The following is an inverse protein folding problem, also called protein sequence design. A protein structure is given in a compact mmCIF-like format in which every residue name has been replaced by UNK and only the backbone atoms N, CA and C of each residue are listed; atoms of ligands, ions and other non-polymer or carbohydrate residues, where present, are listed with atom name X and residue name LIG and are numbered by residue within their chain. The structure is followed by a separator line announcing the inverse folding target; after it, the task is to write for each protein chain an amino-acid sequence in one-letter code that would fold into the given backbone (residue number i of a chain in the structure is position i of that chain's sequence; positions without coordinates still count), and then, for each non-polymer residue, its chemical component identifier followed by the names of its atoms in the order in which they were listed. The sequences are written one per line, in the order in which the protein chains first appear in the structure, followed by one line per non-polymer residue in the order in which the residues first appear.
data_IF_784025725215
#
_entry.id   IF_784025725215
#
_cell.length_a   1.000
_cell.length_b   1.000
_cell.length_c   1.000
_cell.angle_alpha   90.00
_cell.angle_beta   90.00
_cell.angle_gamma   90.00
#
_symmetry.space_group_name_H-M   'P 1'
#
loop_
_entity.id
_entity.type
_entity.pdbx_description
1 polymer ?
#
# COMPACT_ATOMS: atom_id res chain seq x y z
N UNK A 1 37.93 8.57 -19.87
CA UNK A 1 36.44 8.67 -19.54
C UNK A 1 36.02 8.14 -18.50
N UNK A 2 36.62 6.36 -18.44
CA UNK A 2 36.48 5.78 -17.24
C UNK A 2 36.57 6.03 -16.00
N UNK A 3 37.69 7.01 -15.60
CA UNK A 3 38.38 7.62 -14.47
C UNK A 3 36.78 8.71 -13.47
N UNK A 4 36.63 9.90 -14.51
CA UNK A 4 35.32 10.47 -14.41
C UNK A 4 34.41 9.85 -14.20
N UNK A 5 33.91 8.37 -14.40
CA UNK A 5 32.70 8.02 -14.29
C UNK A 5 32.40 7.42 -13.44
N UNK A 6 33.50 5.97 -12.72
CA UNK A 6 33.67 4.87 -12.00
C UNK A 6 33.74 5.44 -10.93
N UNK A 7 35.00 6.42 -10.77
CA UNK A 7 35.17 7.01 -9.47
C UNK A 7 33.95 7.37 -8.73
N UNK A 8 33.05 8.42 -9.10
CA UNK A 8 32.05 9.11 -8.54
C UNK A 8 31.41 7.68 -8.02
N UNK A 9 30.90 6.71 -9.70
CA UNK A 9 29.77 5.42 -9.01
C UNK A 9 30.34 4.75 -7.89
N UNK A 10 31.73 4.55 -7.93
CA UNK A 10 32.47 3.22 -6.91
C UNK A 10 32.26 4.12 -5.22
N UNK A 11 32.28 5.40 -5.21
CA UNK A 11 31.88 6.27 -4.04
C UNK A 11 30.83 6.03 -3.62
N UNK A 12 29.51 6.58 -4.57
CA UNK A 12 28.54 5.99 -4.19
C UNK A 12 27.80 4.57 -3.26
N UNK A 13 28.49 3.53 -4.35
CA UNK A 13 27.85 2.49 -4.41
C UNK A 13 28.78 1.85 -2.46
N UNK A 14 29.66 2.32 -2.28
CA UNK A 14 30.45 2.14 -1.66
C UNK A 14 29.59 2.44 -0.26
N UNK A 15 29.13 3.89 -0.60
CA UNK A 15 28.67 4.73 1.24
C UNK A 15 27.22 4.12 0.92
N UNK A 16 26.83 4.13 -0.02
CA UNK A 16 25.55 3.08 -0.18
C UNK A 16 25.14 2.22 0.70
N UNK A 17 26.07 1.02 -0.11
CA UNK A 17 26.04 -0.18 0.69
C UNK A 17 26.92 -0.06 2.24
N UNK A 18 27.27 0.83 2.99
CA UNK A 18 27.98 0.95 4.59
C UNK A 18 26.53 1.48 5.21
N UNK A 19 25.64 2.49 4.63
CA UNK A 19 24.28 3.18 4.71
C UNK A 19 23.33 2.01 4.88
N UNK A 20 23.20 0.99 4.05
CA UNK A 20 22.12 -0.05 3.74
C UNK A 20 22.81 -1.36 4.99
N UNK A 21 23.99 -1.97 5.07
CA UNK A 21 24.80 -2.78 5.95
C UNK A 21 25.01 -2.22 7.44
N UNK A 22 24.89 -0.90 7.57
CA UNK A 22 25.79 -0.43 8.83
C UNK A 22 24.56 -1.00 9.56
N UNK A 23 23.45 -0.62 9.79
CA UNK A 23 21.83 -1.17 10.30
C UNK A 23 22.54 -2.72 11.02
N UNK A 24 23.03 -3.64 10.47
CA UNK A 24 23.54 -4.73 10.88
C UNK A 24 24.90 -5.02 11.47
N UNK A 25 25.84 -4.03 11.68
CA UNK A 25 27.20 -3.87 12.09
C UNK A 25 27.02 -3.26 13.46
N UNK A 26 27.27 -4.28 14.53
CA UNK A 26 27.62 -3.71 15.96
C UNK A 26 28.75 -3.08 16.28
N UNK A 27 29.39 -2.14 15.32
CA UNK A 27 30.19 -1.57 15.51
C UNK A 27 30.48 -0.33 15.79
N UNK A 28 31.07 0.77 16.76
CA UNK A 28 30.38 1.96 17.49
C UNK A 28 30.76 3.26 16.24
N UNK A 29 32.09 3.04 15.02
CA UNK A 29 32.20 3.96 14.32
C UNK A 29 30.97 4.32 13.21
N UNK A 30 30.92 2.94 13.00
CA UNK A 30 29.78 2.39 11.99
C UNK A 30 28.58 2.83 12.45
N UNK A 31 27.82 2.40 13.18
CA UNK A 31 26.55 3.01 13.43
C UNK A 31 26.30 4.51 13.75
N UNK A 32 27.54 5.47 14.40
CA UNK A 32 27.43 6.53 14.54
C UNK A 32 27.29 7.63 12.74
N UNK A 33 28.32 6.97 12.14
CA UNK A 33 28.54 7.37 10.91
C UNK A 33 26.99 7.40 9.76
N UNK A 34 26.26 6.06 10.08
CA UNK A 34 24.99 5.58 9.97
C UNK A 34 23.77 6.36 10.31
N UNK A 35 23.63 6.45 11.25
CA UNK A 35 23.05 7.18 12.50
C UNK A 35 22.79 8.83 12.47
N UNK A 36 23.96 9.65 12.48
CA UNK A 36 24.01 10.97 12.49
C UNK A 36 24.85 11.49 10.83
N UNK A 37 26.00 10.96 10.69
CA UNK A 37 26.33 11.91 9.73
C UNK A 37 25.59 11.76 8.33
N UNK A 38 25.19 10.29 8.13
CA UNK A 38 25.01 10.10 6.30
C UNK A 38 23.13 10.92 6.72
N UNK A 39 22.78 10.49 7.55
CA UNK A 39 21.20 11.06 7.88
C UNK A 39 21.35 12.40 7.05
N UNK A 40 22.38 13.62 8.27
CA UNK A 40 22.40 14.77 7.90
C UNK A 40 22.92 15.36 6.67
N UNK A 41 24.08 14.65 6.28
CA UNK A 41 24.29 14.90 4.59
C UNK A 41 22.77 14.37 3.82
N UNK A 42 21.85 13.31 3.93
CA UNK A 42 20.67 13.06 3.16
C UNK A 42 19.88 14.19 3.27
N UNK A 43 19.47 14.77 4.81
CA UNK A 43 19.14 16.16 5.45
C UNK A 43 19.27 16.95 4.26
N UNK A 44 20.16 17.48 3.77
CA UNK A 44 21.08 18.79 3.32
C UNK A 44 20.43 18.07 1.66
N UNK A 45 21.09 16.94 1.77
CA UNK A 45 20.92 17.05 -0.11
C UNK A 45 18.97 16.95 -0.64
N UNK A 46 18.07 16.40 0.77
CA UNK A 46 16.85 16.40 0.17
C UNK A 46 16.36 17.87 -0.35
N UNK A 47 17.11 18.84 1.35
CA UNK A 47 16.22 19.96 0.93
C UNK A 47 16.71 20.75 -0.26
N UNK A 48 17.77 20.22 -0.70
CA UNK A 48 17.67 20.63 -2.06
C UNK A 48 17.13 20.00 -3.29
N UNK A 49 17.00 19.27 -3.24
CA UNK A 49 16.51 18.11 -3.91
C UNK A 49 14.83 18.85 -4.10
N UNK A 50 14.10 18.73 -2.46
CA UNK A 50 12.37 19.92 -2.52
C UNK A 50 12.42 20.66 -3.22
N UNK A 51 13.69 21.77 -3.21
CA UNK A 51 13.55 22.91 -4.06
C UNK A 51 13.59 22.73 -5.45
N UNK A 52 14.75 21.75 -5.98
CA UNK A 52 14.45 21.92 -7.35
C UNK A 52 13.47 20.67 -7.87
N UNK A 53 12.83 20.03 -6.71
CA UNK A 53 11.60 19.37 -7.54
C UNK A 53 10.51 20.27 -7.68
N UNK A 54 10.55 21.27 -7.00
CA UNK A 54 9.57 22.16 -6.92
C UNK A 54 9.39 23.04 -8.13
N UNK A 55 10.86 23.56 -8.22
CA UNK A 55 11.30 24.38 -9.24
C UNK A 55 10.74 23.75 -10.79
N UNK A 56 11.66 22.34 -10.71
CA UNK A 56 10.53 21.85 -11.98
C UNK A 56 9.26 21.38 -11.95
N UNK A 57 8.95 21.14 -11.30
CA UNK A 57 7.27 21.26 -11.35
C UNK A 57 6.47 22.30 -12.08
N UNK A 58 6.92 23.55 -11.78
CA UNK A 58 6.59 25.27 -11.85
C UNK A 58 7.13 25.15 -13.10
N UNK A 59 8.54 25.33 -13.68
CA UNK A 59 8.87 24.81 -15.01
C UNK A 59 8.24 24.32 -15.49
N UNK A 60 7.81 23.06 -15.63
CA UNK A 60 7.11 21.87 -16.58
C UNK A 60 5.38 22.21 -16.45
N UNK A 61 4.81 22.46 -15.54
CA UNK A 61 3.39 23.06 -15.32
C UNK A 61 3.30 24.71 -16.52
N UNK A 62 3.91 25.46 -16.26
CA UNK A 62 4.24 26.74 -16.80
C UNK A 62 4.39 27.16 -18.19
N UNK A 63 5.38 26.05 -18.69
CA UNK A 63 5.65 25.69 -19.87
C UNK A 63 4.45 25.04 -20.85
N UNK A 64 3.90 23.93 -20.23
CA UNK A 64 2.20 23.45 -20.46
C UNK A 64 1.47 24.39 -20.96
N UNK A 65 1.29 25.63 -19.56
CA UNK A 65 0.18 26.74 -20.11
C UNK A 65 0.73 27.41 -21.18
N UNK A 66 1.96 28.13 -21.19
CA UNK A 66 2.45 28.55 -22.33
C UNK A 66 2.32 28.49 -23.59
N UNK A 67 2.13 27.07 -23.75
CA UNK A 67 2.56 26.41 -24.93
C UNK A 67 1.35 25.46 -25.57
N UNK A 68 0.22 26.29 -24.31
CA UNK A 68 -0.38 25.50 -24.82
C UNK A 68 -0.87 24.24 -25.33
N UNK A 69 -0.40 23.32 -24.66
CA UNK A 69 -0.02 22.09 -24.76
C UNK A 69 -1.33 21.26 -24.64
N UNK A 70 -1.58 19.97 -24.59
CA UNK A 70 -3.03 19.06 -24.45
C UNK A 70 -3.34 19.29 -22.75
N UNK A 71 -4.25 19.31 -22.28
CA UNK A 71 -4.73 19.36 -20.97
C UNK A 71 -4.05 20.27 -20.04
N UNK A 72 -3.80 21.95 -20.92
CA UNK A 72 -3.08 23.14 -20.08
C UNK A 72 -3.91 23.52 -19.23
N UNK A 73 -5.61 23.40 -19.28
CA UNK A 73 -6.18 24.12 -18.62
C UNK A 73 -6.19 23.35 -17.22
N UNK A 74 -6.04 22.20 -16.77
CA UNK A 74 -5.15 21.34 -15.01
C UNK A 74 -3.84 21.59 -15.08
N UNK A 75 -3.41 21.93 -15.99
CA UNK A 75 -2.15 22.64 -15.43
C UNK A 75 -1.91 24.13 -14.63
N UNK A 76 -3.27 24.85 -15.28
CA UNK A 76 -3.85 26.24 -14.42
C UNK A 76 -3.65 25.74 -12.82
N UNK A 77 -4.46 24.24 -12.50
CA UNK A 77 -5.24 24.27 -11.52
C UNK A 77 -4.36 23.83 -10.58
N UNK A 78 -3.20 23.00 -10.84
CA UNK A 78 -1.53 22.50 -10.05
C UNK A 78 -0.86 23.64 -9.78
N UNK A 79 -0.72 24.85 -10.80
CA UNK A 79 0.14 26.15 -10.56
C UNK A 79 -0.70 27.04 -9.34
N UNK A 80 -2.08 27.23 -9.27
CA UNK A 80 -3.19 27.80 -8.36
C UNK A 80 -2.33 27.06 -7.20
N UNK A 81 -3.01 25.79 -7.17
CA UNK A 81 -2.54 24.85 -5.42
C UNK A 81 -1.38 24.82 -5.20
N UNK A 82 -0.21 24.79 -5.94
CA UNK A 82 0.80 24.75 -5.78
C UNK A 82 1.17 26.34 -5.22
N UNK A 83 1.08 27.45 -5.42
CA UNK A 83 0.89 28.99 -5.16
C UNK A 83 0.34 28.59 -3.43
N UNK A 84 -1.00 28.10 -3.55
CA UNK A 84 -1.96 28.07 -2.59
C UNK A 84 -1.22 27.66 -1.17
N UNK A 85 -0.65 25.74 -1.41
CA UNK A 85 -0.07 25.22 -0.39
C UNK A 85 1.21 25.77 0.23
N UNK A 86 2.01 26.50 -0.50
CA UNK A 86 3.24 27.34 -0.17
C UNK A 86 2.36 28.47 0.43
N UNK A 87 1.38 29.42 0.29
CA UNK A 87 1.10 30.38 1.07
C UNK A 87 0.41 29.65 2.19
N UNK A 88 0.09 28.88 2.35
CA UNK A 88 -0.32 28.15 3.44
C UNK A 88 0.38 28.01 4.73
N UNK A 89 1.10 27.22 3.72
CA UNK A 89 2.45 26.50 4.72
C UNK A 89 3.56 27.68 5.47
N UNK A 90 3.82 28.26 4.02
CA UNK A 90 5.13 29.09 5.24
C UNK A 90 4.73 31.00 5.21
N UNK A 91 3.17 31.22 4.96
CA UNK A 91 2.87 32.81 4.71
C UNK A 91 1.71 33.08 5.75
N UNK A 92 0.83 32.03 5.36
CA UNK A 92 -0.47 32.18 6.09
C UNK A 92 -0.85 31.19 7.40
N UNK A 93 -0.82 31.18 8.31
CA UNK A 93 -1.82 30.83 9.64
C UNK A 93 -2.61 30.46 9.54
N UNK A 94 -3.45 31.47 9.74
CA UNK A 94 -4.97 32.18 9.75
C UNK A 94 -5.33 31.56 10.91
N UNK A 95 -4.32 31.54 12.28
CA UNK A 95 -4.56 31.65 13.34
C UNK A 95 -3.84 32.48 14.34
N UNK A 96 -4.00 32.77 15.61
CA UNK A 96 -2.95 33.65 16.17
C UNK A 96 -2.39 32.69 16.97
N UNK A 97 -1.23 33.19 17.71
CA UNK A 97 0.38 32.47 17.73
C UNK A 97 -0.19 31.90 19.60
N UNK A 98 -1.44 32.19 20.28
CA UNK A 98 -1.87 31.62 21.17
C UNK A 98 -2.31 30.09 20.89
N UNK A 99 -2.70 29.75 19.61
CA UNK A 99 -3.41 27.86 19.15
C UNK A 99 -2.54 28.17 18.80
N UNK A 100 -1.72 28.47 17.13
CA UNK A 100 -0.73 27.48 17.17
C UNK A 100 1.03 28.55 16.48
N UNK A 101 1.62 28.14 17.03
CA UNK A 101 3.30 28.80 16.77
C UNK A 101 3.84 28.05 15.52
N UNK A 102 4.59 28.68 14.84
CA UNK A 102 5.31 28.31 13.80
C UNK A 102 5.90 27.27 13.33
N UNK A 103 5.43 26.17 13.06
CA UNK A 103 5.98 24.94 12.96
C UNK A 103 4.68 23.95 13.00
N UNK A 104 4.16 23.89 14.07
CA UNK A 104 2.92 23.61 14.78
C UNK A 104 1.59 23.48 13.98
N UNK A 105 1.49 24.95 13.82
CA UNK A 105 0.81 25.32 12.34
C UNK A 105 0.28 24.89 11.34
N UNK A 106 0.99 23.74 11.12
CA UNK A 106 0.65 22.31 9.57
C UNK A 106 0.12 21.38 10.29
N UNK A 107 -0.51 21.18 11.51
CA UNK A 107 -0.83 19.85 12.20
C UNK A 107 -1.82 20.37 13.19
N UNK A 108 -2.03 21.72 13.65
CA UNK A 108 -3.08 22.37 14.40
C UNK A 108 -4.26 22.86 13.75
N UNK A 109 -5.44 22.19 14.50
CA UNK A 109 -6.51 22.93 14.00
C UNK A 109 -6.96 23.59 13.69
N UNK A 110 -7.84 24.17 12.80
CA UNK A 110 -8.16 25.83 12.71
C UNK A 110 -7.40 26.65 11.34
N UNK A 111 -5.98 25.97 11.29
CA UNK A 111 -5.10 26.79 10.19
C UNK A 111 -5.32 26.48 9.21
N UNK A 112 -5.11 27.26 8.33
CA UNK A 112 -5.32 27.54 6.74
C UNK A 112 -4.60 25.76 6.35
N UNK A 113 -3.66 25.62 6.47
CA UNK A 113 -2.67 24.67 6.13
C UNK A 113 -3.44 23.08 6.45
N UNK A 114 -3.84 23.05 7.80
CA UNK A 114 -4.79 21.73 8.10
C UNK A 114 -6.10 21.79 7.40
N UNK A 115 -6.65 22.90 7.23
CA UNK A 115 -7.73 23.45 6.89
C UNK A 115 -7.80 22.52 4.87
N UNK A 116 -6.77 22.71 4.35
CA UNK A 116 -6.26 22.10 3.06
C UNK A 116 -6.10 20.67 2.56
N UNK A 117 -5.00 20.18 3.81
CA UNK A 117 -5.00 19.14 4.47
C UNK A 117 -6.11 18.14 4.25
N UNK A 118 -6.64 18.52 4.75
CA UNK A 118 -8.18 17.33 5.61
C UNK A 118 -9.79 17.81 4.52
N UNK A 119 -9.51 18.40 3.54
CA UNK A 119 -10.70 19.40 2.88
C UNK A 119 -10.17 19.30 1.62
N UNK A 120 -8.69 19.09 1.20
CA UNK A 120 -8.52 18.83 -0.38
C UNK A 120 -7.36 17.74 -0.34
N UNK A 121 -5.95 18.10 0.34
CA UNK A 121 -5.31 17.02 0.13
C UNK A 121 -6.19 15.47 0.35
N UNK A 122 -6.47 15.43 1.69
CA UNK A 122 -7.23 14.07 2.00
C UNK A 122 -7.64 13.21 0.88
N UNK A 123 -9.06 13.65 0.82
CA UNK A 123 -10.04 13.26 0.18
C UNK A 123 -9.79 13.27 -1.70
N UNK A 124 -8.63 14.35 -1.92
CA UNK A 124 -8.19 13.71 -3.33
C UNK A 124 -7.04 12.68 -3.47
N UNK A 125 -6.14 12.17 -1.88
CA UNK A 125 -5.44 11.36 -1.95
C UNK A 125 -6.41 9.63 -1.35
N UNK A 126 -7.57 9.87 -0.89
CA UNK A 126 -8.70 9.02 -0.89
C UNK A 126 -9.05 8.02 -2.24
N UNK A 127 -9.74 9.45 -3.32
CA UNK A 127 -10.03 9.18 -4.33
C UNK A 127 -9.09 8.35 -5.13
N UNK A 128 -7.91 8.80 -5.04
CA UNK A 128 -6.38 8.02 -6.00
C UNK A 128 -6.53 6.86 -5.52
N UNK A 129 -6.74 6.34 -3.64
CA UNK A 129 -6.56 5.61 -3.27
C UNK A 129 -7.76 4.59 -4.07
N UNK A 130 -9.22 4.91 -3.31
CA UNK A 130 -10.29 4.36 -4.37
C UNK A 130 -10.67 3.87 -5.51
N UNK A 131 -9.71 4.74 -6.59
CA UNK A 131 -9.49 3.91 -7.75
C UNK A 131 -8.67 3.34 -7.74
N UNK A 132 -7.72 2.99 -7.03
CA UNK A 132 -6.63 1.69 -7.19
C UNK A 132 -7.00 0.80 -6.84
N UNK A 133 -7.66 0.32 -5.66
CA UNK A 133 -8.74 -0.43 -5.03
C UNK A 133 -9.38 -0.99 -5.93
N UNK A 134 -10.16 0.01 -7.07
CA UNK A 134 -11.25 -0.91 -7.79
C UNK A 134 -10.52 -1.05 -9.05
N UNK A 135 -9.73 -0.48 -9.51
CA UNK A 135 -8.37 -1.48 -10.52
C UNK A 135 -8.15 -2.18 -10.23
N UNK A 136 -6.99 -2.27 -9.06
CA UNK A 136 -6.48 -3.84 -8.94
C UNK A 136 -7.95 -4.81 -8.86
N UNK A 137 -8.68 -4.74 -7.93
CA UNK A 137 -9.91 -5.60 -8.20
C UNK A 137 -10.47 -6.19 -9.33
N UNK A 138 -10.42 -5.20 -10.45
CA UNK A 138 -11.11 -5.26 -12.49
C UNK A 138 -9.77 -6.26 -12.42
N UNK A 139 -8.55 -5.37 -12.70
CA UNK A 139 -8.01 -6.39 -13.10
C UNK A 139 -7.88 -7.44 -12.38
N UNK A 140 -7.56 -7.62 -11.25
CA UNK A 140 -7.80 -9.31 -10.55
C UNK A 140 -8.71 -10.08 -10.50
N UNK A 141 -10.19 -9.85 -11.24
CA UNK A 141 -11.05 -10.20 -11.20
C UNK A 141 -11.01 -10.74 -13.11
N UNK A 142 -10.67 -9.78 -13.26
CA UNK A 142 -10.02 -9.95 -15.28
C UNK A 142 -9.17 -11.09 -15.55
N UNK A 143 -7.98 -11.08 -14.70
CA UNK A 143 -6.70 -12.10 -14.70
C UNK A 143 -7.10 -13.07 -14.08
N UNK A 144 -8.40 -13.30 -13.09
CA UNK A 144 -8.79 -14.61 -12.21
C UNK A 144 -9.94 -15.07 -13.13
N UNK A 145 -10.58 -14.66 -14.61
CA UNK A 145 -11.43 -14.85 -14.91
C UNK A 145 -11.23 -16.06 -15.13
N UNK A 146 -12.35 -16.66 -14.97
CA UNK A 146 -12.18 -18.18 -14.04
C UNK A 146 -12.27 -19.31 -15.21
N UNK A 147 -10.73 -19.70 -15.33
CA UNK A 147 -10.59 -21.21 -16.00
C UNK A 147 -9.49 -22.27 -15.32
N UNK A 148 -8.72 -21.74 -14.28
CA UNK A 148 -8.28 -23.09 -13.48
C UNK A 148 -8.83 -22.94 -11.81
N UNK A 149 -8.32 -23.78 -11.24
CA UNK A 149 -9.02 -24.33 -9.83
C UNK A 149 -8.02 -23.05 -8.72
N UNK A 150 -6.78 -22.79 -9.42
CA UNK A 150 -6.01 -21.69 -8.47
C UNK A 150 -6.43 -20.13 -8.41
N UNK A 151 -7.03 -20.15 -9.67
CA UNK A 151 -7.25 -18.54 -9.43
C UNK A 151 -8.61 -18.47 -9.10
N UNK A 152 -9.41 -19.51 -8.17
CA UNK A 152 -10.73 -19.56 -8.11
C UNK A 152 -10.46 -19.26 -6.41
N UNK A 153 -9.18 -20.43 -5.84
CA UNK A 153 -8.70 -20.03 -4.33
C UNK A 153 -8.04 -18.74 -4.39
N UNK A 154 -7.62 -18.37 -4.98
CA UNK A 154 -6.81 -17.22 -4.67
C UNK A 154 -8.03 -16.00 -4.79
N UNK A 155 -9.24 -15.93 -5.37
CA UNK A 155 -10.06 -15.42 -5.55
C UNK A 155 -11.16 -15.23 -4.10
N UNK A 156 -11.14 -16.56 -3.81
CA UNK A 156 -11.98 -16.58 -2.73
C UNK A 156 -11.14 -16.25 -1.20
N UNK A 157 -9.86 -16.71 -1.30
CA UNK A 157 -8.80 -16.12 -0.57
C UNK A 157 -9.02 -14.67 0.17
N UNK A 158 -8.25 -14.00 -1.51
CA UNK A 158 -8.70 -12.36 -1.28
C UNK A 158 -9.99 -11.95 -0.96
N UNK A 159 -11.20 -12.47 -0.85
CA UNK A 159 -12.52 -12.00 -0.32
C UNK A 159 -12.68 -12.02 0.99
N UNK A 160 -12.07 -13.30 1.15
CA UNK A 160 -11.90 -13.61 3.09
C UNK A 160 -11.12 -12.34 3.60
N UNK A 161 -9.75 -11.73 2.60
CA UNK A 161 -8.77 -11.37 3.43
C UNK A 161 -9.49 -9.47 3.62
N UNK A 162 -10.33 -9.45 2.40
CA UNK A 162 -11.10 -8.16 2.38
C UNK A 162 -12.20 -7.69 3.43
N UNK A 163 -12.86 -8.64 3.27
CA UNK A 163 -14.05 -8.74 4.71
C UNK A 163 -13.40 -9.10 5.92
N UNK A 164 -12.47 -9.61 6.09
CA UNK A 164 -12.38 -10.24 7.67
C UNK A 164 -11.48 -8.23 8.17
N UNK A 165 -10.85 -7.80 7.25
CA UNK A 165 -9.59 -6.87 7.62
C UNK A 165 -10.73 -5.68 7.60
N UNK A 166 -12.77 -5.56 7.48
CA UNK A 166 -13.29 -4.30 7.80
C UNK A 166 -13.99 -4.90 9.32
N UNK A 167 -14.32 -3.55 9.38
CA UNK A 167 -15.49 -3.57 10.91
C UNK A 167 -16.29 -4.35 11.11
N UNK A 168 -16.92 -4.68 9.93
CA UNK A 168 -18.42 -5.59 9.19
C UNK A 168 -18.19 -6.93 9.63
N UNK A 169 -16.78 -7.18 9.17
CA UNK A 169 -16.69 -8.76 9.19
C UNK A 169 -16.52 -9.26 10.44
N UNK A 170 -15.64 -8.53 11.40
CA UNK A 170 -16.11 -9.16 12.85
C UNK A 170 -17.27 -8.92 13.71
N UNK A 171 -18.15 -8.68 12.84
CA UNK A 171 -19.37 -8.30 13.37
C UNK A 171 -20.16 -10.16 12.44
N UNK A 172 -19.68 -10.54 11.43
CA UNK A 172 -20.41 -11.83 11.09
C UNK A 172 -19.30 -12.77 12.25
N UNK A 173 -20.99 -13.64 12.97
CA UNK A 173 -20.67 -14.76 13.10
C UNK A 173 -20.24 -15.79 13.70
N UNK A 174 -19.14 -16.81 14.05
CA UNK A 174 -18.68 -18.07 13.53
C UNK A 174 -19.96 -19.04 12.96
N UNK A 175 -20.81 -18.48 13.05
CA UNK A 175 -22.42 -20.17 12.71
C UNK A 175 -22.90 -19.43 11.74
N UNK A 176 -22.93 -18.23 10.72
CA UNK A 176 -22.63 -17.61 10.10
C UNK A 176 -21.81 -18.55 8.94
N UNK A 177 -20.47 -18.57 9.24
CA UNK A 177 -19.49 -19.54 8.31
C UNK A 177 -20.12 -20.75 8.19
N UNK A 178 -20.32 -21.29 9.35
CA UNK A 178 -20.18 -22.49 9.26
C UNK A 178 -21.56 -22.64 8.44
N UNK A 179 -22.95 -22.16 8.54
CA UNK A 179 -23.87 -22.59 7.49
C UNK A 179 -23.54 -22.42 5.74
N UNK A 180 -22.51 -21.10 5.65
CA UNK A 180 -22.29 -21.80 4.06
C UNK A 180 -21.34 -22.59 3.69
N UNK A 181 -20.11 -22.79 4.79
CA UNK A 181 -19.53 -24.14 4.79
C UNK A 181 -20.26 -25.23 4.09
N UNK A 182 -21.55 -25.59 5.17
CA UNK A 182 -22.37 -26.90 4.84
C UNK A 182 -23.12 -26.90 3.79
N UNK A 183 -23.21 -25.43 3.13
CA UNK A 183 -23.99 -25.32 1.61
C UNK A 183 -22.94 -25.25 0.70
N UNK A 184 -21.74 -25.27 0.84
CA UNK A 184 -20.27 -25.21 -0.14
C UNK A 184 -20.16 -26.85 0.37
N UNK A 185 -20.47 -27.87 0.81
CA UNK A 185 -20.05 -28.82 1.03
C UNK A 185 -21.25 -29.36 -0.01
N UNK A 186 -22.65 -28.91 0.81
CA UNK A 186 -23.72 -29.61 -0.50
C UNK A 186 -23.41 -29.33 -2.09
N UNK A 187 -23.15 -28.41 -2.36
CA UNK A 187 -22.29 -28.00 -4.19
C UNK A 187 -21.33 -29.05 -4.48
N UNK A 188 -20.21 -29.05 -3.49
CA UNK A 188 -19.69 -30.31 -3.76
C UNK A 188 -19.58 -31.64 -3.81
N UNK A 189 -20.56 -31.89 -2.63
CA UNK A 189 -21.46 -33.44 -2.68
C UNK A 189 -22.06 -33.60 -4.00
N UNK A 190 -23.23 -32.51 -4.22
CA UNK A 190 -23.85 -32.71 -5.90
C UNK A 190 -22.50 -32.56 -6.66
N UNK A 191 -21.48 -31.75 -6.91
CA UNK A 191 -20.72 -32.23 -8.15
C UNK A 191 -20.17 -33.45 -8.28
N UNK A 192 -19.70 -34.14 -6.97
CA UNK A 192 -19.21 -35.42 -7.18
C UNK A 192 -20.13 -37.09 -7.82
N UNK A 193 -21.02 -36.68 -6.54
CA UNK A 193 -22.31 -38.19 -6.85
C UNK A 193 -23.41 -37.57 -7.32
N UNK A 194 -23.87 -36.47 -7.87
CA UNK A 194 -24.70 -36.00 -8.80
C UNK A 194 -26.19 -36.34 -8.56
N UNK A 195 -26.25 -36.82 -6.97
CA UNK A 195 -27.79 -37.13 -6.55
C UNK A 195 -28.34 -36.45 -5.71
N UNK A 196 -28.89 -35.79 -6.29
CA UNK A 196 -30.47 -34.50 -5.70
C UNK A 196 -30.54 -35.32 -4.17
N UNK A 197 -30.81 -36.62 -3.96
CA UNK A 197 -31.41 -37.29 -2.63
C UNK A 197 -29.99 -36.85 -1.33
N UNK A 198 -28.76 -37.63 -2.22
CA UNK A 198 -27.83 -37.79 -1.30
C UNK A 198 -27.45 -36.20 -1.22
N UNK A 199 -27.74 -35.01 -2.18
CA UNK A 199 -27.57 -33.98 -1.60
C UNK A 199 -27.79 -32.81 -0.33
N UNK A 200 -29.00 -33.39 -0.55
CA UNK A 200 -30.09 -32.92 0.13
C UNK A 200 -30.45 -33.33 1.81
N UNK A 201 -29.98 -34.80 1.76
CA UNK A 201 -29.91 -35.43 2.79
C UNK A 201 -28.41 -34.34 4.06
N UNK A 202 -27.46 -34.55 3.26
CA UNK A 202 -26.03 -34.17 3.79
C UNK A 202 -26.21 -32.32 3.77
N UNK A 203 -27.50 -31.71 2.81
CA UNK A 203 -27.19 -30.36 3.49
C UNK A 203 -28.35 -30.21 4.91
N UNK A 204 -29.73 -30.71 4.19
CA UNK A 204 -30.44 -30.97 5.63
C UNK A 204 -30.02 -30.90 6.98
N UNK A 205 -29.52 -32.62 7.17
CA UNK A 205 -28.60 -32.77 8.25
C UNK A 205 -27.20 -31.87 8.99
N UNK A 206 -26.18 -31.55 7.64
CA UNK A 206 -25.21 -30.16 8.06
C UNK A 206 -25.89 -29.01 8.51
N UNK A 207 -27.18 -28.14 8.63
CA UNK A 207 -27.99 -27.17 8.71
C UNK A 207 -28.67 -27.81 10.21
N UNK A 208 -29.16 -29.25 10.47
CA UNK A 208 -29.73 -29.53 11.61
C UNK A 208 -28.26 -29.71 12.68
N UNK A 209 -27.33 -30.15 12.55
CA UNK A 209 -26.03 -30.16 13.11
C UNK A 209 -25.72 -28.71 13.56
N UNK A 210 -25.75 -27.82 12.81
CA UNK A 210 -24.61 -26.22 13.02
C UNK A 210 -25.90 -26.16 13.51
N UNK A 211 -27.48 -25.95 13.56
CA UNK A 211 -28.51 -25.45 14.31
C UNK A 211 -28.37 -25.49 15.45
N UNK A 212 -28.43 -26.94 16.18
CA UNK A 212 -27.98 -27.94 17.41
C UNK A 212 -27.00 -27.33 18.20
N UNK A 213 -25.93 -27.67 17.76
CA UNK A 213 -24.48 -27.51 18.21
C UNK A 213 -24.73 -25.83 18.77
N UNK A 214 -25.48 -24.48 17.41
CA UNK A 214 -25.37 -23.49 18.40
C UNK A 214 -26.31 -23.11 19.33
N UNK A 215 -27.66 -23.65 19.46
CA UNK A 215 -28.20 -23.85 20.36
C UNK A 215 -27.79 -24.38 21.80
N UNK A 216 -26.71 -25.15 22.11
CA UNK A 216 -26.14 -25.68 23.37
C UNK A 216 -25.33 -24.88 23.02
N UNK A 217 -24.72 -24.11 22.98
CA UNK A 217 -23.43 -23.34 23.12
C UNK A 217 -23.67 -21.77 23.32
N UNK A 218 -25.10 -21.47 23.19
CA UNK A 218 -25.95 -20.07 23.29
C UNK A 218 -25.38 -18.98 22.15
N UNK A 219 -25.22 -19.47 21.04
CA UNK A 219 -24.57 -18.72 19.89
C UNK A 219 -23.24 -17.67 20.10
N UNK A 220 -22.51 -17.57 20.59
CA UNK A 220 -21.15 -17.25 21.08
C UNK A 220 -20.73 -16.50 19.36
N UNK A 221 -20.51 -15.03 19.18
CA UNK A 221 -19.71 -14.61 17.86
C UNK A 221 -18.69 -15.47 17.77
N UNK A 222 -17.65 -15.03 18.09
CA UNK A 222 -16.48 -15.75 18.08
C UNK A 222 -16.14 -17.40 18.10
N UNK A 223 -16.76 -18.07 19.01
CA UNK A 223 -16.57 -19.46 19.41
C UNK A 223 -17.85 -20.41 18.28
N UNK A 224 -17.41 -21.25 17.54
CA UNK A 224 -16.13 -21.87 17.10
C UNK A 224 -14.82 -21.35 16.47
N UNK A 225 -13.47 -20.66 17.27
CA UNK A 225 -12.87 -19.62 16.85
C UNK A 225 -12.16 -20.25 15.32
N UNK A 226 -11.83 -21.44 14.99
CA UNK A 226 -11.49 -22.02 13.71
C UNK A 226 -12.38 -21.34 12.65
N UNK A 227 -13.54 -21.12 12.92
CA UNK A 227 -14.76 -20.36 12.01
C UNK A 227 -14.92 -18.84 11.77
N UNK A 228 -14.34 -18.38 12.79
CA UNK A 228 -14.36 -16.91 12.63
C UNK A 228 -13.39 -16.11 12.00
N UNK A 229 -14.24 -15.17 11.21
CA UNK A 229 -13.48 -14.74 9.88
C UNK A 229 -12.30 -13.83 10.01
N UNK A 230 -11.65 -13.18 11.46
CA UNK A 230 -11.03 -12.46 11.46
C UNK A 230 -9.51 -13.35 11.74
N UNK A 231 -9.90 -14.81 12.57
CA UNK A 231 -9.02 -15.68 12.60
C UNK A 231 -8.53 -16.20 11.24
N UNK A 232 -9.44 -16.24 10.66
CA UNK A 232 -9.04 -17.23 9.31
C UNK A 232 -8.39 -16.13 8.17
N UNK A 233 -8.49 -14.99 8.23
CA UNK A 233 -8.07 -13.68 7.73
C UNK A 233 -6.62 -13.49 8.47
N UNK A 234 -6.38 -13.49 9.62
CA UNK A 234 -5.36 -13.74 10.59
C UNK A 234 -4.28 -14.15 9.95
N UNK A 235 -4.63 -16.11 9.57
CA UNK A 235 -3.52 -17.10 9.14
C UNK A 235 -3.44 -16.91 7.65
N UNK A 236 -4.32 -16.37 7.08
CA UNK A 236 -3.89 -15.91 5.35
C UNK A 236 -3.03 -14.68 5.53
N UNK A 237 -3.28 -13.59 6.27
CA UNK A 237 -2.27 -12.57 6.25
C UNK A 237 -0.98 -12.98 6.82
N UNK A 238 -0.44 -13.64 7.54
CA UNK A 238 0.53 -13.97 8.70
C UNK A 238 1.39 -15.23 7.69
N UNK A 239 0.84 -16.29 7.34
CA UNK A 239 1.49 -17.25 6.89
C UNK A 239 1.67 -16.87 4.80
N UNK A 240 0.38 -17.13 4.03
CA UNK A 240 0.46 -17.25 2.54
C UNK A 240 0.78 -15.59 2.11
N UNK A 241 0.71 -14.37 2.43
CA UNK A 241 0.56 -13.53 2.47
C UNK A 241 1.80 -12.61 2.38
N UNK A 242 2.48 -13.10 3.55
CA UNK A 242 3.35 -12.75 4.31
C UNK A 242 4.49 -12.96 3.56
N UNK A 243 4.51 -14.23 3.26
CA UNK A 243 5.65 -15.01 2.52
C UNK A 243 5.49 -14.65 0.67
N UNK A 244 4.60 -14.20 0.73
CA UNK A 244 4.58 -13.46 -1.00
C UNK A 244 5.10 -12.14 -1.30
N UNK A 245 4.27 -11.72 0.09
CA UNK A 245 5.00 -10.18 0.11
C UNK A 245 6.47 -10.22 0.05
N UNK A 246 7.27 -10.71 0.93
CA UNK A 246 8.35 -10.84 0.90
C UNK A 246 9.14 -11.72 -0.16
N UNK A 247 8.43 -12.07 -1.25
CA UNK A 247 9.29 -12.51 -1.87
C UNK A 247 9.28 -11.70 -3.44
N UNK A 248 7.91 -10.65 -3.47
CA UNK A 248 8.04 -9.36 -4.02
C UNK A 248 8.96 -8.55 -3.57
N UNK A 249 9.24 -8.42 -2.28
CA UNK A 249 10.24 -7.21 -1.95
C UNK A 249 11.76 -7.89 -2.20
N UNK A 250 11.78 -8.98 -2.07
CA UNK A 250 12.87 -9.31 -2.74
C UNK A 250 13.05 -9.69 -3.98
N UNK A 251 12.25 -9.62 -5.26
CA UNK A 251 12.03 -9.39 -6.64
C UNK A 251 12.70 -8.01 -6.68
N UNK A 252 11.66 -7.16 -6.10
CA UNK A 252 12.05 -5.80 -6.35
C UNK A 252 13.23 -5.36 -5.60
N UNK A 253 13.89 -5.78 -4.80
CA UNK A 253 15.51 -5.18 -4.29
C UNK A 253 16.21 -6.05 -5.01
N UNK A 254 16.12 -6.87 -5.71
CA UNK A 254 17.11 -7.54 -6.88
C UNK A 254 16.76 -6.94 -7.90
N UNK A 255 16.01 -6.29 -8.50
CA UNK A 255 15.39 -5.68 -9.37
C UNK A 255 16.27 -4.01 -9.49
N UNK A 256 15.67 -3.61 -8.51
CA UNK A 256 16.67 -2.76 -8.09
C UNK A 256 18.27 -2.63 -7.75
N UNK A 257 18.49 -3.32 -7.16
CA UNK A 257 20.30 -3.69 -7.23
C UNK A 257 20.99 -3.93 -8.99
N UNK A 258 20.15 -5.01 -9.32
CA UNK A 258 20.23 -5.14 -10.92
C UNK A 258 20.08 -3.74 -11.50
N UNK A 259 19.40 -3.20 -11.56
CA UNK A 259 19.28 -1.72 -12.53
C UNK A 259 20.50 -0.65 -11.78
N UNK A 260 20.41 -0.67 -10.44
CA UNK A 260 21.53 0.15 -10.16
C UNK A 260 23.15 -0.42 -10.56
N UNK A 261 23.51 -1.85 -10.63
CA UNK A 261 24.49 -2.53 -10.45
C UNK A 261 24.80 -2.15 -12.54
N UNK A 262 23.26 -2.08 -13.27
CA UNK A 262 23.90 -1.86 -14.85
C UNK A 262 23.80 0.09 -14.84
N UNK A 263 23.21 1.06 -14.21
CA UNK A 263 24.01 1.95 -14.11
C UNK A 263 25.38 2.24 -13.68
N UNK A 264 25.69 1.73 -13.10
CA UNK A 264 27.39 1.60 -12.34
C UNK A 264 28.06 1.20 -13.00
N UNK A 265 28.08 -0.16 -13.97
CA UNK A 265 29.02 -0.11 -15.04
C UNK A 265 28.59 0.45 -16.17
N UNK A 266 27.77 1.45 -16.39
CA UNK A 266 27.60 2.24 -17.54
C UNK A 266 26.87 1.36 -18.52
N UNK A 267 26.20 0.19 -18.30
CA UNK A 267 25.75 -0.40 -19.44
C UNK A 267 24.39 0.54 -20.31
N UNK A 268 24.02 1.14 -18.56
CA UNK A 268 22.49 1.83 -19.34
C UNK A 268 22.36 3.65 -19.32
N UNK A 269 21.96 4.18 -19.72
CA UNK A 269 22.48 5.35 -19.61
C UNK A 269 21.30 6.31 -18.95
N UNK A 270 21.51 6.98 -17.96
CA UNK A 270 20.69 8.06 -16.83
C UNK A 270 19.74 8.17 -18.21
N UNK A 271 18.08 8.67 -17.94
CA UNK A 271 17.12 9.38 -18.61
C UNK A 271 17.23 10.51 -18.28
N UNK A 272 18.29 11.44 -17.64
CA UNK A 272 18.56 12.68 -17.67
C UNK A 272 19.76 13.52 -18.15
N UNK A 273 20.83 12.42 -19.02
CA UNK A 273 22.04 12.95 -19.57
C UNK A 273 22.55 11.68 -20.76
N UNK A 274 22.96 11.93 -21.62
CA UNK A 274 24.18 11.42 -22.42
C UNK A 274 25.27 11.01 -22.48
#
# INVERSE_FOLDING_TARGET
MIWKRQIPILIVAVVGAITLFGWFIDQPNIQSFVDDDATQWYDILASFAIILGALNLMKLQIQKVARKKKGWPYSLIAIGGFIFAITAGFIVKGVDDSVAVWGAHVTTEGTVFKWMFDYMFTPMSATMFSLLAFFVASASYRAFRIRNFEATLLLVAGIIIMIGRVPIGSLISSWFVMYILVLALGIYVNFWKKNKMITFGVVGIGLAIVTIAGMMTGWPLDKPGVFYLPVIQEWIYFYPNVAGARAIMIGIGLGIFATSIRYILGIEKSYIGE
#
